data_IF_013722250029
#
_entry.id   IF_013722250029
#
_cell.length_a   1.000
_cell.length_b   1.000
_cell.length_c   1.000
_cell.angle_alpha   90.00
_cell.angle_beta   90.00
_cell.angle_gamma   90.00
#
_symmetry.space_group_name_H-M   'P 1'
#
loop_
_entity.id
_entity.type
_entity.pdbx_description
1 polymer ?
#
# COMPACT_ATOMS: atom_id res chain seq x y z
N UNK A 1 13.11 -24.41 -2.26
CA UNK A 1 12.88 -22.64 -2.98
C UNK A 1 11.93 -21.81 -1.42
N UNK A 2 12.09 -20.34 -1.29
CA UNK A 2 10.84 -20.21 -0.52
C UNK A 2 9.57 -20.22 -1.56
N UNK A 3 8.25 -20.62 -1.23
CA UNK A 3 6.95 -20.74 -2.45
C UNK A 3 5.67 -19.43 -1.44
N UNK A 4 6.71 -18.80 -0.07
CA UNK A 4 5.43 -18.09 0.24
C UNK A 4 6.09 -16.70 0.38
N UNK A 5 5.75 -15.94 0.53
CA UNK A 5 5.67 -14.20 1.02
C UNK A 5 5.49 -14.03 2.35
N UNK A 6 4.93 -14.89 3.25
CA UNK A 6 4.56 -14.75 4.31
C UNK A 6 5.68 -14.46 5.36
N UNK A 7 5.52 -13.41 6.23
CA UNK A 7 6.37 -13.76 7.62
C UNK A 7 5.12 -13.66 8.98
N UNK A 8 5.38 -14.72 9.33
CA UNK A 8 4.48 -15.49 10.57
C UNK A 8 4.72 -14.19 11.37
N UNK A 9 5.50 -13.70 11.93
CA UNK A 9 6.19 -13.01 13.12
C UNK A 9 5.28 -11.68 12.94
N UNK A 10 5.46 -10.70 11.84
CA UNK A 10 4.84 -9.83 11.31
C UNK A 10 2.91 -9.55 11.41
N UNK A 11 2.83 -10.86 10.94
CA UNK A 11 0.73 -11.26 11.02
C UNK A 11 0.80 -11.63 12.34
N UNK A 12 1.37 -12.26 13.45
CA UNK A 12 1.76 -11.79 14.49
C UNK A 12 1.12 -10.43 15.58
N UNK A 13 2.68 -9.90 15.18
CA UNK A 13 2.46 -8.57 15.34
C UNK A 13 1.01 -7.46 15.54
N UNK A 14 0.97 -7.32 14.00
CA UNK A 14 -0.38 -6.60 13.28
C UNK A 14 -1.58 -7.13 13.81
N UNK A 15 -1.85 -8.88 14.17
CA UNK A 15 -3.16 -9.20 14.67
C UNK A 15 -3.22 -8.50 15.70
N UNK A 16 -2.71 -8.60 16.64
CA UNK A 16 -2.56 -7.92 18.33
C UNK A 16 -3.05 -6.81 18.59
N UNK A 17 -2.81 -6.23 17.35
CA UNK A 17 -3.42 -4.53 17.34
C UNK A 17 -4.21 -4.19 16.53
N UNK A 18 -5.18 -5.15 15.95
CA UNK A 18 -6.05 -5.28 14.90
C UNK A 18 -7.15 -4.58 14.86
N UNK A 19 -7.94 -4.84 16.35
CA UNK A 19 -8.48 -3.98 17.12
C UNK A 19 -9.06 -2.03 16.91
N UNK A 20 -7.67 -2.12 17.03
CA UNK A 20 -7.13 -0.78 16.74
C UNK A 20 -7.29 -0.09 15.76
N UNK A 21 -7.67 -0.43 13.94
CA UNK A 21 -7.67 0.05 13.17
C UNK A 21 -8.57 1.13 12.81
N UNK A 22 -9.39 1.14 13.63
CA UNK A 22 -10.51 2.20 13.27
C UNK A 22 -10.35 3.39 14.34
N UNK A 23 -9.70 3.46 15.00
CA UNK A 23 -9.18 4.64 16.19
C UNK A 23 -8.32 5.13 15.77
N UNK A 24 -8.68 6.43 15.57
CA UNK A 24 -8.16 7.67 15.05
C UNK A 24 -7.08 8.37 16.18
N UNK A 25 -7.27 7.52 17.08
CA UNK A 25 -6.08 8.02 18.64
C UNK A 25 -5.30 6.95 18.76
N UNK A 26 -5.45 6.00 18.36
CA UNK A 26 -4.91 4.58 18.69
C UNK A 26 -3.51 4.87 17.76
N UNK A 27 -2.45 3.47 17.95
CA UNK A 27 -1.88 3.34 17.21
C UNK A 27 -1.65 3.36 15.84
N UNK A 28 -3.04 3.22 15.14
CA UNK A 28 -3.22 3.59 13.53
C UNK A 28 -3.44 5.28 13.03
N UNK A 29 -3.40 6.25 14.17
CA UNK A 29 -3.30 7.83 14.28
C UNK A 29 -2.74 8.23 12.96
N UNK A 30 -1.39 7.54 12.83
CA UNK A 30 -0.68 8.20 11.81
C UNK A 30 -1.00 7.82 10.45
N UNK A 31 -1.66 6.68 10.43
CA UNK A 31 -2.52 6.55 8.94
C UNK A 31 -3.26 6.87 8.78
N UNK A 32 -4.35 7.14 9.69
CA UNK A 32 -5.64 8.10 9.42
C UNK A 32 -5.17 9.53 9.26
N UNK A 33 -4.01 10.39 9.60
CA UNK A 33 -3.34 11.11 9.02
C UNK A 33 -3.00 11.32 8.08
N UNK A 34 -2.29 10.13 7.20
CA UNK A 34 -1.80 10.25 6.26
C UNK A 34 -2.93 9.82 5.13
N UNK A 35 -4.18 9.24 5.18
CA UNK A 35 -4.60 8.44 4.33
C UNK A 35 -5.69 9.51 3.40
N UNK A 36 -5.80 10.82 4.10
CA UNK A 36 -6.65 11.31 2.79
C UNK A 36 -5.93 12.20 1.91
N UNK A 37 -4.33 12.55 1.92
CA UNK A 37 -3.45 12.65 0.80
C UNK A 37 -3.63 11.48 -0.11
N UNK A 38 -3.38 10.49 0.23
CA UNK A 38 -2.72 8.81 -0.14
C UNK A 38 -3.86 8.76 -1.03
N UNK A 39 -5.51 8.57 -0.57
CA UNK A 39 -6.36 8.35 -1.22
C UNK A 39 -6.40 9.47 -2.24
N UNK A 40 -6.33 10.96 -2.19
CA UNK A 40 -6.63 11.68 -3.11
C UNK A 40 -5.54 11.55 -4.54
N UNK A 41 -4.33 11.38 -4.28
CA UNK A 41 -3.29 10.77 -4.75
C UNK A 41 -3.55 9.60 -5.87
N UNK A 42 -3.73 8.46 -5.39
CA UNK A 42 -4.40 7.06 -5.90
C UNK A 42 -5.60 7.36 -7.16
N UNK A 43 -6.09 8.20 -6.26
CA UNK A 43 -7.75 8.97 -7.29
C UNK A 43 -7.62 9.41 -8.39
N UNK A 44 -6.95 10.28 -8.00
CA UNK A 44 -5.79 10.81 -9.23
C UNK A 44 -5.28 10.46 -10.32
N UNK A 45 -4.43 9.53 -10.00
CA UNK A 45 -3.37 8.73 -10.33
C UNK A 45 -4.17 7.77 -11.80
N UNK A 46 -5.15 7.14 -10.82
CA UNK A 46 -6.00 6.24 -11.31
C UNK A 46 -6.93 7.02 -12.28
N UNK A 47 -7.57 8.40 -12.56
CA UNK A 47 -8.86 8.77 -13.12
C UNK A 47 -7.68 9.42 -13.98
N UNK A 48 -6.98 9.78 -14.23
CA UNK A 48 -5.70 10.41 -15.44
C UNK A 48 -5.45 8.90 -16.31
N UNK A 49 -4.84 7.71 -15.47
CA UNK A 49 -4.39 6.47 -16.69
C UNK A 49 -5.22 5.70 -17.18
N UNK A 50 -6.50 5.58 -16.55
CA UNK A 50 -8.07 5.48 -17.02
C UNK A 50 -9.01 6.32 -18.17
N UNK A 51 -8.43 7.44 -17.88
CA UNK A 51 -9.13 8.63 -18.79
C UNK A 51 -10.41 8.76 -18.41
N UNK A 52 -11.14 8.89 -16.68
CA UNK A 52 -11.90 8.07 -15.89
C UNK A 52 -12.97 9.94 -15.97
N UNK A 53 -14.32 9.90 -15.86
CA UNK A 53 -15.32 11.18 -15.51
C UNK A 53 -14.75 11.27 -13.72
N UNK A 54 -14.58 12.79 -13.87
CA UNK A 54 -14.42 13.50 -12.09
C UNK A 54 -16.01 13.08 -11.91
N UNK A 55 -16.43 12.23 -10.98
CA UNK A 55 -17.90 12.40 -11.10
C UNK A 55 -17.71 11.89 -9.18
N UNK A 56 -19.24 11.32 -8.81
CA UNK A 56 -19.04 11.29 -7.35
C UNK A 56 -18.54 9.88 -7.02
N UNK A 57 -18.53 8.71 -8.17
CA UNK A 57 -18.02 7.75 -8.45
C UNK A 57 -17.09 6.90 -9.33
N UNK A 58 -15.96 8.01 -9.44
CA UNK A 58 -15.35 7.99 -10.78
C UNK A 58 -14.78 6.53 -10.82
N UNK A 59 -14.48 6.05 -9.71
CA UNK A 59 -14.21 4.57 -9.94
C UNK A 59 -14.86 3.20 -9.94
N UNK A 60 -16.04 3.51 -10.75
CA UNK A 60 -17.14 2.21 -10.39
C UNK A 60 -17.04 1.42 -11.78
N UNK A 61 -16.14 1.28 -12.55
CA UNK A 61 -15.80 0.02 -13.83
C UNK A 61 -13.97 -0.25 -13.13
N UNK A 62 -13.83 0.17 -12.15
CA UNK A 62 -12.26 -0.37 -11.25
C UNK A 62 -12.47 -1.53 -10.45
N UNK A 63 -11.51 -2.49 -11.35
CA UNK A 63 -11.58 -3.45 -10.10
C UNK A 63 -10.01 -3.57 -9.57
N UNK A 64 -10.09 -3.22 -8.07
CA UNK A 64 -8.70 -3.18 -7.38
C UNK A 64 -9.04 -4.20 -6.31
N UNK A 65 -7.58 -4.44 -5.79
CA UNK A 65 -7.29 -5.43 -5.08
C UNK A 65 -6.24 -4.51 -4.31
N UNK A 66 -6.27 -5.06 -2.88
CA UNK A 66 -5.56 -4.42 -1.73
C UNK A 66 -4.79 -4.96 -1.21
N UNK A 67 -3.57 -5.07 -1.54
CA UNK A 67 -2.98 -6.44 -0.85
C UNK A 67 -2.33 -6.13 0.58
N UNK A 68 -2.58 -6.70 1.66
CA UNK A 68 -2.19 -5.98 3.11
C UNK A 68 -2.93 -4.78 3.56
N UNK A 69 -4.63 -5.05 3.56
CA UNK A 69 -5.30 -4.24 3.30
C UNK A 69 -5.61 -4.17 4.91
N UNK A 70 -5.33 -4.60 5.53
CA UNK A 70 -5.39 -4.48 7.37
C UNK A 70 -6.68 -4.02 7.79
N UNK A 71 -7.46 -3.32 8.58
CA UNK A 71 -8.42 -3.12 8.69
C UNK A 71 -8.87 -2.82 7.46
N UNK A 72 -9.13 -2.35 6.63
CA UNK A 72 -9.53 -1.82 5.29
C UNK A 72 -9.57 -0.36 4.92
N UNK A 73 -8.62 0.59 5.73
CA UNK A 73 -8.46 1.85 5.89
C UNK A 73 -8.22 2.30 4.23
N UNK A 74 -7.74 1.51 3.25
CA UNK A 74 -7.65 2.30 2.22
C UNK A 74 -8.81 1.38 1.18
N UNK A 75 -9.07 0.27 1.12
CA UNK A 75 -10.37 -0.41 0.70
C UNK A 75 -11.61 0.21 0.57
N UNK A 76 -11.90 0.42 2.31
CA UNK A 76 -13.51 1.39 2.22
C UNK A 76 -13.42 2.82 1.01
N UNK A 77 -12.28 3.42 1.32
CA UNK A 77 -12.59 4.53 0.54
C UNK A 77 -12.53 4.74 -0.96
N UNK A 78 -11.90 3.54 -1.56
CA UNK A 78 -12.25 3.03 -2.80
C UNK A 78 -13.13 2.46 -2.97
N UNK A 79 -14.02 1.78 -2.21
CA UNK A 79 -15.15 1.09 -2.37
C UNK A 79 -16.40 2.48 -2.37
N UNK A 80 -16.02 3.60 -1.42
CA UNK A 80 -16.78 4.70 -1.63
C UNK A 80 -16.91 5.06 -2.91
N UNK A 81 -15.82 5.36 -3.45
CA UNK A 81 -15.24 6.22 -4.92
C UNK A 81 -15.52 4.88 -6.22
N UNK A 82 -16.69 3.81 -5.70
CA UNK A 82 -17.14 3.34 -6.49
C UNK A 82 -16.27 1.75 -7.14
N UNK A 83 -15.06 1.88 -7.00
CA UNK A 83 -14.05 0.83 -6.96
C UNK A 83 -15.14 -0.64 -6.91
N UNK A 84 -14.84 -1.63 -7.42
CA UNK A 84 -14.99 -2.93 -7.00
C UNK A 84 -14.07 -3.64 -6.57
N UNK A 85 -13.79 -3.73 -4.92
CA UNK A 85 -12.44 -4.00 -3.97
C UNK A 85 -12.37 -4.94 -3.90
N UNK A 86 -11.71 -5.82 -4.05
CA UNK A 86 -11.12 -7.19 -3.36
C UNK A 86 -10.24 -6.51 -2.00
N UNK A 87 -10.07 -6.81 -0.85
CA UNK A 87 -8.78 -6.68 -0.02
C UNK A 87 -8.60 -8.05 0.68
N UNK A 88 -7.26 -8.18 0.41
CA UNK A 88 -6.09 -9.60 1.17
C UNK A 88 -5.03 -8.85 2.29
N UNK A 89 -5.48 -9.79 3.15
CA UNK A 89 -4.21 -9.57 4.32
C UNK A 89 -4.27 -10.94 4.65
N UNK A 90 -2.72 -11.21 4.92
CA UNK A 90 -2.47 -12.32 5.89
C UNK A 90 -3.28 -13.10 7.41
N UNK A 91 -3.05 -11.76 8.23
CA UNK A 91 -4.25 -12.07 9.07
C UNK A 91 -5.49 -12.03 9.15
N UNK A 92 -5.98 -13.19 9.66
CA UNK A 92 -7.00 -13.37 9.71
C UNK A 92 -8.35 -12.20 10.24
N UNK A 93 -7.41 -11.75 11.91
CA UNK A 93 -8.14 -10.91 12.28
C UNK A 93 -8.17 -9.76 11.94
N UNK A 94 -7.43 -9.00 11.18
CA UNK A 94 -7.48 -7.77 10.13
C UNK A 94 -8.77 -8.04 9.44
N UNK A 95 -8.76 -8.99 8.64
CA UNK A 95 -9.85 -9.52 7.62
C UNK A 95 -11.66 -9.24 8.62
N UNK A 96 -11.40 -10.03 9.31
CA UNK A 96 -12.65 -9.58 10.35
C UNK A 96 -12.55 -8.50 10.93
N UNK A 97 -12.05 -7.51 11.82
CA UNK A 97 -11.80 -6.23 11.46
C UNK A 97 -12.68 -5.81 9.91
N UNK A 98 -12.08 -5.54 9.00
CA UNK A 98 -12.10 -5.32 7.89
C UNK A 98 -13.54 -5.50 7.31
N UNK A 99 -13.77 -6.98 7.58
CA UNK A 99 -15.58 -7.36 7.28
C UNK A 99 -16.76 -6.53 8.39
N UNK A 100 -16.04 -6.28 9.43
CA UNK A 100 -17.21 -5.72 10.72
C UNK A 100 -17.46 -4.45 10.30
N UNK A 101 -16.27 -3.70 10.41
CA UNK A 101 -16.63 -2.18 9.53
C UNK A 101 -17.27 -1.72 8.34
N UNK A 102 -16.90 -2.68 6.85
CA UNK A 102 -17.51 -2.73 5.86
C UNK A 102 -19.36 -2.39 5.86
N UNK A 103 -19.45 -3.74 7.03
CA UNK A 103 -20.62 -3.98 6.95
C UNK A 103 -21.48 -2.62 7.80
N UNK A 104 -21.10 -2.43 8.66
CA UNK A 104 -21.56 -1.40 9.47
C UNK A 104 -21.62 -0.07 8.84
N UNK A 105 -20.78 0.27 7.82
CA UNK A 105 -20.84 0.94 6.98
C UNK A 105 -21.49 1.04 5.24
N UNK A 106 -22.32 -0.11 5.50
CA UNK A 106 -23.24 -0.73 3.97
C UNK A 106 -22.01 -1.04 2.86
N UNK A 107 -21.18 -1.16 3.12
CA UNK A 107 -20.17 -1.31 2.39
C UNK A 107 -19.85 -2.91 1.62
N UNK A 108 -19.48 -2.83 0.46
CA UNK A 108 -19.73 -4.34 -0.76
C UNK A 108 -18.16 -4.49 -0.69
N UNK A 109 -17.41 -5.09 0.13
CA UNK A 109 -16.19 -5.03 -0.34
C UNK A 109 -15.54 -6.74 0.01
N UNK A 110 -14.95 -7.39 -0.92
CA UNK A 110 -14.72 -8.48 -0.94
C UNK A 110 -12.92 -8.67 -0.16
N UNK A 111 -13.63 -9.03 1.15
CA UNK A 111 -12.06 -9.15 1.84
C UNK A 111 -11.90 -10.97 2.27
N UNK A 112 -10.85 -11.54 2.19
CA UNK A 112 -10.12 -12.73 1.73
C UNK A 112 -8.92 -12.58 2.77
N UNK A 113 -8.82 -13.99 3.38
CA UNK A 113 -7.08 -13.74 4.44
C UNK A 113 -6.54 -14.64 3.36
N UNK A 114 -6.29 -13.97 2.96
CA UNK A 114 -4.86 -14.45 1.65
C UNK A 114 -3.67 -13.57 1.26
N UNK A 115 -2.84 -14.35 0.76
CA UNK A 115 -1.17 -13.40 0.34
C UNK A 115 -1.84 -13.96 -1.15
N UNK A 116 -0.69 -12.84 -2.15
CA UNK A 116 -0.83 -12.62 -3.75
C UNK A 116 -0.57 -14.27 -3.89
N UNK A 117 0.11 -14.86 -3.91
CA UNK A 117 0.29 -15.98 -4.57
C UNK A 117 -0.22 -17.25 -4.20
N UNK A 118 -1.10 -16.97 -3.28
CA UNK A 118 -2.15 -17.95 -2.63
C UNK A 118 -3.71 -17.36 -3.25
N UNK A 119 -3.83 -16.55 -4.04
CA UNK A 119 -4.92 -15.95 -4.38
C UNK A 119 -5.73 -16.24 -5.50
N UNK A 120 -6.33 -17.28 -5.65
CA UNK A 120 -7.39 -17.89 -6.83
C UNK A 120 -8.40 -17.00 -7.31
N UNK A 121 -8.23 -16.43 -8.44
CA UNK A 121 -8.90 -15.01 -9.13
C UNK A 121 -9.49 -15.62 -10.47
N UNK A 122 -10.66 -15.52 -11.03
CA UNK A 122 -11.36 -15.56 -12.00
C UNK A 122 -11.08 -14.66 -13.31
N UNK A 123 -10.97 -13.25 -12.87
CA UNK A 123 -10.44 -12.01 -13.56
C UNK A 123 -9.21 -11.48 -12.77
N UNK A 124 -8.16 -10.84 -13.46
CA UNK A 124 -7.63 -9.83 -13.12
C UNK A 124 -7.65 -8.46 -12.51
N UNK A 125 -7.20 -8.28 -12.19
CA UNK A 125 -7.58 -6.35 -11.24
C UNK A 125 -6.86 -5.05 -12.55
N UNK A 126 -7.73 -4.10 -12.29
CA UNK A 126 -7.58 -2.80 -12.78
C UNK A 126 -6.25 -2.18 -12.18
N UNK A 127 -6.46 -2.37 -11.09
CA UNK A 127 -5.54 -1.61 -9.68
C UNK A 127 -5.46 -2.60 -8.40
N UNK A 128 -3.85 -2.51 -8.57
CA UNK A 128 -3.34 -2.74 -7.16
C UNK A 128 -2.61 -1.56 -6.29
N UNK A 129 -2.92 -2.26 -5.17
CA UNK A 129 -2.20 -1.55 -4.19
C UNK A 129 -1.45 -2.12 -3.31
N UNK A 130 -0.40 -1.75 -2.89
CA UNK A 130 0.96 -2.27 -2.15
C UNK A 130 1.22 -1.43 -1.25
N UNK A 131 0.49 -0.65 -0.51
CA UNK A 131 0.71 0.28 0.47
C UNK A 131 1.49 0.04 1.87
N UNK A 132 2.60 0.29 2.33
CA UNK A 132 3.70 -0.27 3.45
C UNK A 132 2.98 -1.67 3.87
N UNK A 133 3.63 -2.82 2.75
CA UNK A 133 3.58 -3.85 2.78
C UNK A 133 4.66 -4.86 1.99
N UNK A 134 5.71 -3.95 1.28
CA UNK A 134 6.17 -4.76 0.49
C UNK A 134 7.80 -4.80 1.80
N UNK A 135 7.84 -4.13 3.25
CA UNK A 135 8.96 -4.08 3.73
C UNK A 135 8.57 -5.15 4.91
N UNK A 136 7.31 -5.72 4.64
CA UNK A 136 6.72 -6.63 5.60
C UNK A 136 6.93 -8.54 5.14
N UNK A 137 7.63 -8.72 3.65
CA UNK A 137 7.25 -9.47 2.83
C UNK A 137 8.64 -10.29 2.84
N UNK A 138 8.57 -11.78 3.01
CA UNK A 138 9.71 -12.45 2.76
C UNK A 138 10.46 -12.91 1.76
N UNK A 139 10.59 -12.71 0.48
CA UNK A 139 10.21 -12.28 -0.43
C UNK A 139 9.82 -11.76 -1.69
N UNK A 140 10.21 -10.16 -2.08
CA UNK A 140 9.76 -9.43 -2.69
C UNK A 140 9.59 -10.02 -4.40
N UNK A 141 10.79 -10.45 -4.72
CA UNK A 141 10.98 -11.27 -6.15
C UNK A 141 9.80 -11.73 -6.01
N UNK A 142 9.30 -12.64 -5.32
CA UNK A 142 8.24 -13.56 -5.49
C UNK A 142 6.56 -13.07 -4.88
N UNK A 143 6.82 -11.69 -4.29
CA UNK A 143 5.88 -11.25 -3.86
C UNK A 143 5.16 -10.08 -5.41
N UNK A 144 6.55 -9.58 -5.59
CA UNK A 144 6.05 -8.73 -7.23
C UNK A 144 5.99 -9.76 -8.25
N UNK A 145 6.20 -11.04 -8.32
CA UNK A 145 5.71 -11.74 -9.48
C UNK A 145 4.33 -12.13 -9.52
N UNK A 146 4.31 -12.74 -8.02
CA UNK A 146 2.37 -12.49 -7.67
C UNK A 146 1.77 -11.39 -7.92
N UNK A 147 1.96 -10.51 -8.00
CA UNK A 147 1.21 -9.47 -8.15
C UNK A 147 1.31 -8.85 -9.86
N UNK A 148 1.92 -9.25 -10.22
CA UNK A 148 2.38 -8.91 -11.62
C UNK A 148 1.06 -10.01 -12.63
N UNK A 149 1.14 -11.11 -11.97
CA UNK A 149 -0.28 -12.05 -12.23
C UNK A 149 -1.30 -12.06 -12.38
N UNK A 150 -1.48 -11.17 -11.21
CA UNK A 150 -3.17 -10.45 -10.75
C UNK A 150 -3.32 -9.38 -11.54
N UNK A 151 -2.32 -8.38 -12.22
CA UNK A 151 -2.57 -6.96 -13.10
C UNK A 151 -2.87 -7.58 -14.49
N UNK A 152 -3.96 -6.98 -14.62
CA UNK A 152 -4.28 -6.35 -16.04
C UNK A 152 -3.08 -6.31 -17.13
N UNK A 153 -3.29 -6.72 -18.46
CA UNK A 153 -1.98 -5.83 -19.26
C UNK A 153 -1.53 -4.50 -19.05
N UNK A 154 -2.72 -3.74 -19.11
CA UNK A 154 -2.86 -1.90 -18.99
C UNK A 154 -3.16 -1.53 -17.70
N UNK A 155 -2.95 -2.70 -16.50
CA UNK A 155 -3.55 -2.23 -14.95
C UNK A 155 -2.21 -1.26 -14.72
N UNK A 156 -2.76 -0.84 -13.85
CA UNK A 156 -1.23 -0.08 -13.33
C UNK A 156 -1.31 -0.66 -11.01
N UNK A 157 -0.04 -0.64 -10.78
CA UNK A 157 0.09 -0.86 -9.56
C UNK A 157 0.73 -0.06 -8.40
N UNK A 158 0.21 0.39 -7.71
CA UNK A 158 0.65 1.51 -6.39
C UNK A 158 1.72 0.90 -5.82
N UNK A 159 2.78 1.33 -5.02
CA UNK A 159 3.96 0.63 -4.31
C UNK A 159 4.04 2.10 -3.09
N UNK A 160 4.30 1.40 -2.03
CA UNK A 160 4.40 2.64 -1.40
C UNK A 160 5.47 1.70 0.01
N UNK A 161 6.60 2.42 -0.54
CA UNK A 161 7.32 1.87 1.12
C UNK A 161 8.20 2.95 1.80
N UNK A 162 9.06 2.95 3.18
CA UNK A 162 9.52 3.98 3.68
C UNK A 162 10.85 3.62 2.64
N UNK A 163 11.63 4.72 2.35
CA UNK A 163 13.00 4.35 1.65
C UNK A 163 14.15 4.23 2.65
N UNK A 164 15.06 3.59 2.06
CA UNK A 164 15.93 3.22 2.34
C UNK A 164 16.92 4.41 3.00
N UNK A 165 16.67 5.43 3.30
CA UNK A 165 17.44 6.71 3.63
C UNK A 165 18.04 6.76 5.34
N UNK A 166 19.49 7.68 5.41
CA UNK A 166 19.20 8.17 6.91
C UNK A 166 18.53 8.98 7.41
N UNK A 167 17.54 9.97 6.40
CA UNK A 167 16.69 10.89 6.66
C UNK A 167 15.24 9.86 7.10
N UNK A 168 15.06 8.74 6.51
CA UNK A 168 14.06 8.09 6.69
C UNK A 168 14.44 7.08 8.55
N UNK A 169 15.40 6.82 8.14
CA UNK A 169 16.14 6.02 9.63
C UNK A 169 15.69 7.41 10.91
N UNK A 170 15.76 8.03 10.92
CA UNK A 170 15.61 9.02 12.15
C UNK A 170 14.42 9.85 11.99
N UNK A 171 13.82 9.88 11.22
CA UNK A 171 12.19 9.92 10.90
C UNK A 171 11.51 8.97 11.48
N UNK A 172 11.53 8.10 10.75
CA UNK A 172 10.60 7.24 10.72
C UNK A 172 10.59 6.18 12.45
N UNK A 173 12.44 5.58 12.47
CA UNK A 173 12.45 4.83 13.52
C UNK A 173 12.64 5.91 14.92
N UNK A 174 13.48 7.00 14.91
CA UNK A 174 13.94 8.04 16.05
C UNK A 174 12.72 8.94 16.23
N UNK A 175 12.20 9.35 15.30
CA UNK A 175 11.18 10.29 15.49
C UNK A 175 9.81 9.61 15.70
N UNK A 176 9.49 8.79 15.27
CA UNK A 176 8.40 8.03 15.09
C UNK A 176 8.34 7.03 16.29
N UNK A 177 9.05 6.27 16.55
CA UNK A 177 9.08 5.29 17.52
C UNK A 177 9.41 5.39 18.80
N UNK A 178 11.03 6.44 19.14
CA UNK A 178 11.31 6.79 20.32
C UNK A 178 10.75 8.22 20.85
N UNK A 179 11.03 9.23 19.97
CA UNK A 179 10.39 10.67 20.19
C UNK A 179 9.07 10.82 20.47
N UNK A 180 8.32 10.37 19.36
CA UNK A 180 7.23 10.89 19.12
C UNK A 180 5.95 9.84 19.49
N UNK A 181 6.59 9.14 20.27
CA UNK A 181 5.63 7.38 20.63
C UNK A 181 4.45 7.17 19.62
N UNK A 182 4.39 7.69 18.21
CA UNK A 182 3.13 7.36 16.96
C UNK A 182 2.94 6.08 17.33
N UNK A 183 4.03 5.33 16.82
CA UNK A 183 4.34 3.77 16.27
C UNK A 183 4.73 2.53 18.30
N UNK A 184 4.72 1.38 18.11
CA UNK A 184 5.49 1.04 18.77
C UNK A 184 6.49 0.68 18.61
N UNK A 185 7.78 0.46 19.24
CA UNK A 185 9.29 0.38 19.01
C UNK A 185 9.83 -0.99 18.61
N UNK A 186 10.47 -0.72 17.84
CA UNK A 186 10.64 -2.14 16.83
C UNK A 186 9.63 -2.46 15.57
N UNK A 187 8.77 -1.37 15.30
CA UNK A 187 7.90 -1.79 14.36
C UNK A 187 8.49 -1.83 12.99
N UNK A 188 9.48 -0.62 12.84
CA UNK A 188 10.12 -0.63 11.50
C UNK A 188 11.82 -1.37 12.20
N UNK A 189 12.14 -2.00 10.71
CA UNK A 189 13.73 -3.11 10.90
C UNK A 189 14.20 -2.09 9.70
N UNK A 190 15.10 -1.51 9.50
CA UNK A 190 16.03 -0.38 8.95
C UNK A 190 16.58 -1.73 7.63
N UNK A 191 17.02 -2.69 7.78
CA UNK A 191 17.48 -3.87 6.96
C UNK A 191 16.11 -4.57 6.06
N UNK A 192 14.61 -3.93 6.74
CA UNK A 192 13.77 -4.30 5.20
C UNK A 192 13.54 -3.41 4.44
N UNK A 193 13.90 -1.80 5.32
CA UNK A 193 13.73 -0.88 4.00
C UNK A 193 14.49 -1.10 2.24
N UNK A 194 13.85 -0.75 1.60
CA UNK A 194 13.70 -1.20 0.25
C UNK A 194 14.39 0.39 -0.67
N UNK A 195 15.80 0.32 -0.93
CA UNK A 195 15.74 1.39 -2.32
C UNK A 195 15.18 1.09 -3.40
N UNK A 196 14.08 2.59 -3.99
CA UNK A 196 13.66 2.79 -4.98
C UNK A 196 14.26 2.16 -6.69
N UNK A 197 15.39 2.20 -6.25
CA UNK A 197 16.33 1.32 -7.40
C UNK A 197 16.31 0.14 -7.39
N UNK A 198 16.46 -0.28 -6.65
CA UNK A 198 16.17 -2.03 -6.45
C UNK A 198 14.68 -2.51 -6.74
N UNK A 199 13.74 -1.63 -6.45
CA UNK A 199 12.53 -1.86 -6.30
C UNK A 199 11.86 -1.96 -7.69
N UNK A 200 12.63 -1.17 -8.64
CA UNK A 200 12.44 -0.54 -9.84
C UNK A 200 13.14 -1.43 -10.81
N UNK A 201 14.31 -2.61 -10.85
CA UNK A 201 15.19 -3.38 -10.94
C UNK A 201 14.01 -4.58 -10.83
N UNK A 202 13.88 -5.07 -9.61
CA UNK A 202 12.84 -6.18 -9.41
C UNK A 202 11.80 -5.94 -10.47
N UNK A 203 11.03 -5.12 -10.23
CA UNK A 203 9.54 -5.06 -10.92
C UNK A 203 9.94 -4.99 -12.68
N UNK A 204 10.64 -4.41 -13.25
CA UNK A 204 11.27 -4.75 -14.80
C UNK A 204 11.29 -6.04 -15.02
N UNK A 205 12.09 -7.24 -13.99
CA UNK A 205 11.31 -8.81 -14.10
C UNK A 205 10.49 -9.22 -14.86
N UNK A 206 9.23 -8.53 -14.48
CA UNK A 206 8.09 -8.78 -14.02
C UNK A 206 7.26 -7.94 -15.12
N UNK A 207 8.21 -7.35 -16.38
CA UNK A 207 6.83 -6.47 -16.90
C UNK A 207 6.71 -5.46 -16.60
N UNK A 208 6.68 -4.83 -15.47
CA UNK A 208 6.33 -3.96 -15.09
C UNK A 208 7.43 -2.23 -14.64
N UNK A 209 6.24 -1.68 -15.43
CA UNK A 209 7.09 -0.21 -15.95
C UNK A 209 7.21 1.29 -15.15
N UNK A 210 7.72 1.63 -14.54
CA UNK A 210 8.06 3.00 -13.71
C UNK A 210 7.23 3.88 -14.26
N UNK A 211 5.89 4.45 -13.74
CA UNK A 211 5.49 5.58 -14.27
C UNK A 211 5.46 6.56 -14.07
N UNK A 212 5.71 6.96 -12.51
CA UNK A 212 5.74 7.92 -11.36
C UNK A 212 6.78 7.43 -10.39
N UNK A 213 7.85 8.22 -9.66
CA UNK A 213 7.86 8.19 -8.43
C UNK A 213 7.82 9.50 -7.80
N UNK A 214 6.94 9.32 -7.17
CA UNK A 214 6.81 10.32 -6.17
C UNK A 214 6.87 10.55 -4.43
N UNK A 215 7.68 11.79 -3.78
CA UNK A 215 7.75 11.42 -2.51
C UNK A 215 6.48 11.77 -1.31
N UNK A 216 6.38 11.72 -0.29
CA UNK A 216 5.60 12.06 0.57
C UNK A 216 5.89 12.80 1.45
N UNK A 217 6.02 14.25 2.05
CA UNK A 217 6.10 14.99 2.95
C UNK A 217 5.59 15.34 4.38
N UNK A 218 5.63 15.10 5.39
CA UNK A 218 4.96 15.87 6.87
C UNK A 218 5.82 16.79 7.00
N UNK A 219 5.07 18.12 7.06
CA UNK A 219 5.19 19.07 7.70
C UNK A 219 5.00 19.37 8.91
N UNK A 220 6.45 19.79 10.24
CA UNK A 220 5.86 19.45 11.48
C UNK A 220 5.26 20.99 12.05
N UNK A 221 5.26 21.63 11.11
CA UNK A 221 5.06 22.63 11.71
C UNK A 221 3.89 23.52 11.13
N UNK A 222 3.37 22.42 10.29
CA UNK A 222 1.83 23.09 9.57
C UNK A 222 0.75 21.90 9.96
N UNK A 223 1.52 20.72 10.61
CA UNK A 223 0.95 19.83 10.86
C UNK A 223 0.13 18.66 9.38
N UNK A 224 1.13 19.20 8.60
CA UNK A 224 0.05 18.84 6.56
C UNK A 224 1.33 17.62 6.20
N UNK A 225 0.71 16.74 5.83
CA UNK A 225 0.75 15.96 4.75
C UNK A 225 0.72 16.38 3.37
N UNK A 226 2.22 16.66 2.36
CA UNK A 226 1.99 17.02 0.78
C UNK A 226 2.96 15.95 0.18
N UNK A 227 2.32 15.58 -1.11
CA UNK A 227 3.21 15.02 -2.41
C UNK A 227 4.20 16.01 -2.52
N UNK A 228 5.20 15.39 -2.55
CA UNK A 228 6.60 15.79 -3.28
C UNK A 228 6.98 15.26 -4.76
N UNK A 229 6.23 15.87 -5.33
CA UNK A 229 6.77 15.62 -6.93
C UNK A 229 8.34 15.70 -7.56
N UNK A 230 8.53 14.19 -7.34
CA UNK A 230 10.32 14.21 -7.51
C UNK A 230 10.05 14.01 -8.77
N UNK A 231 10.48 14.77 -9.87
CA UNK A 231 10.94 14.63 -11.58
C UNK A 231 12.42 13.61 -11.49
N UNK A 232 12.31 13.01 -11.43
CA UNK A 232 13.66 11.93 -11.99
C UNK A 232 13.61 11.95 -12.96
N UNK A 233 14.25 12.67 -14.08
CA UNK A 233 14.72 12.68 -15.28
C UNK A 233 15.47 11.85 -15.07
N UNK A 234 14.39 10.72 -16.17
CA UNK A 234 15.43 9.68 -16.84
C UNK A 234 16.80 10.15 -17.31
N UNK A 235 17.88 9.69 -16.57
CA UNK A 235 19.28 10.04 -17.04
C UNK A 235 19.12 9.08 -17.97
N UNK A 236 18.86 10.13 -19.75
CA UNK A 236 19.48 9.24 -20.65
C UNK A 236 20.47 9.02 -21.11
N UNK A 237 21.25 7.72 -20.44
CA UNK A 237 22.53 7.06 -20.79
C UNK A 237 22.62 7.35 -22.32
N UNK A 238 23.44 8.14 -22.54
CA UNK A 238 23.78 8.62 -23.93
C UNK A 238 24.74 7.28 -23.93
N UNK A 239 24.86 6.68 -25.26
CA UNK A 239 25.96 5.21 -25.60
C UNK A 239 26.87 5.96 -26.21
N UNK A 240 28.36 5.82 -25.44
CA UNK A 240 29.82 5.51 -26.11
C UNK A 240 29.94 4.33 -26.35
#
# INVERSE_FOLDING_TARGET
>A
MKTSTINKKEIEKFSRIAEEWWDPTGKFKPLHKFNPIRISYIKEKIINSFKLENSDKPLQKIRLLDIGCGGGLLSEPMSRLGAEVTGIDASEKNIQVAKLHAKKNNLKINYLTASPENLKIDRKFDVILNMEIIEHVEDVDIFLKSCSSLLKKEGIMFVATINKTLKSYLFAIIGAEYILRWLPIGTHEWDKFIDPNDLIKISKKYNLQLQNLDGMKFNIITDKWSVSYTHLRAHETCPY
#
